data_IF_359686077256
#
_entry.id   IF_359686077256
#
_cell.length_a   1.000
_cell.length_b   1.000
_cell.length_c   1.000
_cell.angle_alpha   90.00
_cell.angle_beta   90.00
_cell.angle_gamma   90.00
#
_symmetry.space_group_name_H-M   'P 1'
#
loop_
_entity.id
_entity.type
_entity.pdbx_description
1 polymer ?
#
# COMPACT_ATOMS: atom_id res chain seq x y z
N UNK A 1 12.21 14.05 5.56
CA UNK A 1 11.71 12.47 5.16
C UNK A 1 10.10 12.11 4.59
N UNK A 2 10.30 11.21 3.62
CA UNK A 2 8.77 11.01 2.56
C UNK A 2 8.82 9.89 3.30
N UNK A 3 7.11 9.97 3.71
CA UNK A 3 6.18 9.23 4.09
C UNK A 3 4.87 8.40 2.84
N UNK A 4 5.03 7.14 2.73
CA UNK A 4 4.15 6.85 1.07
C UNK A 4 3.42 6.02 1.67
N UNK A 5 1.96 5.92 1.68
CA UNK A 5 1.24 5.05 1.86
C UNK A 5 0.84 3.62 1.17
N UNK A 6 1.14 2.56 1.93
CA UNK A 6 1.14 1.41 1.44
C UNK A 6 0.18 0.70 0.57
N UNK A 7 0.18 -0.15 -0.48
CA UNK A 7 -0.91 -0.76 -0.94
C UNK A 7 -1.44 -2.05 0.30
N UNK A 8 -2.23 -1.93 0.52
CA UNK A 8 -3.40 -3.08 1.12
C UNK A 8 -4.48 -3.48 0.68
N UNK A 9 -4.47 -4.61 0.01
CA UNK A 9 -5.22 -5.44 -0.82
C UNK A 9 -6.32 -5.69 0.14
N UNK A 10 -7.99 -5.36 -0.47
CA UNK A 10 -9.40 -5.64 0.35
C UNK A 10 -8.96 -4.89 1.35
N UNK A 11 -8.36 -3.69 1.73
CA UNK A 11 -8.47 -3.26 3.14
C UNK A 11 -7.91 -1.14 2.80
N UNK A 12 -7.32 -1.01 1.55
CA UNK A 12 -6.96 0.48 1.74
C UNK A 12 -7.14 0.67 0.06
N UNK A 13 -8.73 1.10 -0.09
CA UNK A 13 -9.54 1.18 -1.53
C UNK A 13 -9.41 2.46 -1.57
N UNK A 14 -10.00 3.26 -2.98
CA UNK A 14 -9.60 4.78 -3.34
C UNK A 14 -10.61 5.46 -2.22
N UNK A 15 -11.84 4.88 -1.72
CA UNK A 15 -12.54 6.01 -0.79
C UNK A 15 -11.95 5.98 0.39
N UNK A 16 -11.00 5.14 1.47
CA UNK A 16 -10.43 5.16 2.38
C UNK A 16 -8.67 6.04 1.78
N UNK A 17 -8.53 6.09 0.52
CA UNK A 17 -7.42 6.98 0.42
C UNK A 17 -7.77 8.33 0.20
N UNK A 18 -9.04 8.73 -0.47
CA UNK A 18 -9.41 9.54 -0.89
C UNK A 18 -9.60 10.29 0.98
N UNK A 19 -9.85 9.64 1.88
CA UNK A 19 -10.04 10.02 3.45
C UNK A 19 -8.73 10.40 3.97
N UNK A 20 -8.02 9.89 4.05
CA UNK A 20 -6.88 9.51 4.56
C UNK A 20 -5.74 10.53 4.04
N UNK A 21 -6.10 11.02 2.89
CA UNK A 21 -5.24 12.12 2.18
C UNK A 21 -5.73 12.96 2.34
N UNK A 22 -6.81 13.55 2.43
CA UNK A 22 -7.58 14.97 3.17
C UNK A 22 -6.85 15.49 4.56
N UNK A 23 -6.29 14.63 5.61
CA UNK A 23 -5.51 14.76 6.71
C UNK A 23 -4.50 14.07 7.09
N UNK A 24 -3.67 14.09 5.63
CA UNK A 24 -2.21 13.51 6.00
C UNK A 24 -1.46 14.24 4.59
N UNK A 25 -0.33 14.47 4.48
CA UNK A 25 0.60 14.67 3.47
C UNK A 25 1.21 13.72 3.21
N UNK A 26 1.01 12.64 2.61
CA UNK A 26 1.87 11.53 2.27
C UNK A 26 2.36 12.19 0.96
N UNK A 27 3.38 11.94 0.69
CA UNK A 27 4.27 12.02 -0.38
C UNK A 27 4.03 11.04 -2.04
N UNK A 28 3.72 9.87 -1.75
CA UNK A 28 3.12 8.75 -2.64
C UNK A 28 1.75 8.22 -2.21
N UNK A 29 0.65 7.52 -2.76
CA UNK A 29 -0.27 6.57 -2.43
C UNK A 29 0.46 5.11 -3.47
N UNK A 30 -0.06 4.08 -2.88
CA UNK A 30 0.39 2.85 -3.68
C UNK A 30 -1.03 2.32 -4.38
N UNK A 31 -1.61 1.79 -4.74
CA UNK A 31 -2.51 1.54 -4.60
C UNK A 31 -3.14 -0.39 -4.74
N UNK A 32 -3.81 -0.53 -4.12
CA UNK A 32 -4.30 -2.16 -3.96
C UNK A 32 -3.61 -2.96 -5.89
N UNK A 33 -3.43 -3.95 -6.21
CA UNK A 33 -2.82 -4.49 -7.04
C UNK A 33 -3.51 -4.92 -8.24
N UNK A 34 -3.43 -4.61 -9.53
CA UNK A 34 -4.18 -5.23 -11.01
C UNK A 34 -3.11 -6.47 -11.11
N UNK A 35 -3.97 -7.47 -10.83
CA UNK A 35 -3.28 -9.27 -11.11
C UNK A 35 -3.43 -9.09 -12.79
N UNK A 36 -2.79 -9.14 -13.21
CA UNK A 36 -1.88 -9.48 -14.41
C UNK A 36 -1.34 -10.50 -14.46
N UNK A 37 -1.93 -11.65 -15.18
CA UNK A 37 -2.07 -13.18 -15.90
C UNK A 37 -1.68 -13.07 -17.17
N UNK A 38 -2.22 -13.39 -18.34
CA UNK A 38 -2.29 -13.30 -19.57
C UNK A 38 -3.03 -12.77 -20.61
N UNK A 39 -3.19 -11.26 -20.07
CA UNK A 39 -3.93 -10.78 -21.27
C UNK A 39 -3.67 -8.86 -20.68
N UNK A 40 -3.73 -8.23 -22.06
CA UNK A 40 -3.65 -6.70 -21.57
C UNK A 40 -4.81 -6.42 -20.92
N UNK A 41 -5.74 -5.67 -19.40
CA UNK A 41 -6.24 -5.41 -19.17
C UNK A 41 -7.80 -4.60 -19.34
N UNK A 42 -8.86 -4.80 -19.51
CA UNK A 42 -9.51 -3.18 -19.89
C UNK A 42 -9.42 -2.22 -19.14
N UNK A 43 -9.56 -0.87 -19.98
CA UNK A 43 -9.14 0.43 -19.29
C UNK A 43 -10.34 0.32 -17.96
N UNK A 44 -11.41 -0.29 -17.83
CA UNK A 44 -12.33 -0.08 -16.61
C UNK A 44 -11.77 -0.87 -15.62
N UNK A 45 -10.82 -1.43 -15.63
CA UNK A 45 -10.17 -2.20 -14.41
C UNK A 45 -8.95 -0.83 -14.04
N UNK A 46 -8.70 -0.57 -14.60
CA UNK A 46 -7.79 0.63 -14.08
C UNK A 46 -8.37 1.46 -13.46
N UNK A 47 -9.28 2.17 -14.16
CA UNK A 47 -10.52 3.45 -13.29
C UNK A 47 -10.88 3.04 -12.04
N UNK A 48 -11.86 1.77 -12.08
CA UNK A 48 -12.47 1.03 -10.65
C UNK A 48 -11.20 1.11 -9.65
N UNK A 49 -10.05 0.59 -10.35
CA UNK A 49 -8.94 0.48 -9.01
C UNK A 49 -8.34 1.66 -8.73
N UNK A 50 -8.22 2.97 -9.83
CA UNK A 50 -7.65 4.25 -9.33
C UNK A 50 -8.63 5.19 -9.92
N UNK A 51 -9.49 5.60 -9.30
CA UNK A 51 -10.55 6.33 -10.10
C UNK A 51 -9.64 8.07 -9.79
N UNK A 52 -8.75 7.92 -8.76
CA UNK A 52 -7.65 9.63 -9.43
C UNK A 52 -6.72 9.51 -10.70
N UNK A 53 -6.92 8.53 -11.79
CA UNK A 53 -6.55 8.78 -13.15
C UNK A 53 -7.15 10.08 -13.73
N UNK A 54 -8.61 10.41 -13.32
CA UNK A 54 -9.56 11.45 -13.54
C UNK A 54 -8.61 12.73 -13.63
N UNK A 55 -7.82 12.42 -12.11
CA UNK A 55 -7.74 13.71 -11.75
C UNK A 55 -5.78 13.48 -11.43
N UNK A 56 -5.69 13.63 -13.27
CA UNK A 56 -4.00 13.57 -13.33
C UNK A 56 -2.83 12.93 -12.24
N UNK A 57 -3.70 11.16 -11.70
CA UNK A 57 -3.29 10.38 -10.52
C UNK A 57 -2.70 10.56 -9.35
N UNK A 58 -3.94 11.95 -9.18
CA UNK A 58 -3.87 12.62 -7.47
C UNK A 58 -4.97 11.85 -6.58
N UNK A 59 -5.14 12.56 -5.44
CA UNK A 59 -6.48 12.09 -4.98
C UNK A 59 -7.22 13.94 -4.37
N UNK A 60 -8.25 14.37 -3.91
CA UNK A 60 -8.79 15.55 -4.26
C UNK A 60 -7.84 16.34 -3.16
N UNK A 61 -6.79 15.92 -2.49
CA UNK A 61 -6.14 16.96 -1.45
C UNK A 61 -4.97 17.08 -2.30
N UNK A 62 -4.54 16.20 -3.54
CA UNK A 62 -3.79 16.61 -4.23
C UNK A 62 -2.09 15.64 -4.34
N UNK A 63 -2.57 14.55 -3.14
CA UNK A 63 -1.75 13.51 -3.54
C UNK A 63 -1.37 12.46 -4.33
N UNK A 64 -0.74 12.38 -4.60
CA UNK A 64 0.21 11.30 -5.90
C UNK A 64 -0.59 9.76 -5.73
N UNK A 65 -1.25 8.88 -6.28
CA UNK A 65 -1.15 7.99 -6.37
C UNK A 65 -0.46 7.06 -7.74
N UNK A 66 0.01 6.15 -7.46
CA UNK A 66 0.84 5.23 -8.20
C UNK A 66 0.11 3.55 -8.22
N UNK A 67 -0.22 2.97 -9.73
CA UNK A 67 -0.69 1.63 -9.72
C UNK A 67 0.26 0.97 -9.35
N UNK A 68 -0.16 -0.33 -8.88
CA UNK A 68 0.51 -1.29 -8.74
C UNK A 68 0.71 -2.53 -9.39
N UNK A 69 0.88 -3.34 -10.51
CA UNK A 69 0.60 -4.49 -10.84
C UNK A 69 1.25 -5.90 -9.93
N UNK A 70 0.95 -6.88 -10.06
CA UNK A 70 0.95 -7.98 -9.76
C UNK A 70 0.95 -9.21 -10.92
N UNK A 71 2.10 -9.66 -10.99
CA UNK A 71 2.38 -10.88 -12.10
C UNK A 71 3.57 -11.36 -12.38
N UNK A 72 3.40 -12.67 -13.02
CA UNK A 72 5.06 -13.10 -13.68
C UNK A 72 5.36 -12.97 -15.22
N UNK A 73 4.47 -12.74 -15.67
CA UNK A 73 4.68 -12.94 -17.17
C UNK A 73 5.43 -11.38 -18.11
N UNK A 74 6.48 -11.64 -18.26
CA UNK A 74 6.89 -9.65 -18.34
C UNK A 74 6.23 -9.14 -19.97
N UNK A 75 5.68 -9.99 -20.43
CA UNK A 75 5.75 -8.79 -21.79
C UNK A 75 4.10 -8.53 -21.57
N UNK A 76 3.10 -9.18 -20.28
CA UNK A 76 2.28 -8.66 -20.28
C UNK A 76 1.78 -7.77 -19.18
N UNK A 77 3.45 -7.76 -18.15
CA UNK A 77 3.51 -6.51 -17.26
C UNK A 77 3.88 -5.37 -18.02
N UNK A 78 4.81 -5.50 -19.06
CA UNK A 78 4.84 -4.46 -20.05
C UNK A 78 3.95 -3.57 -20.16
N UNK A 79 2.61 -4.53 -21.08
CA UNK A 79 1.28 -3.98 -21.62
C UNK A 79 0.73 -3.50 -20.66
N UNK A 80 0.54 -3.58 -19.91
CA UNK A 80 -0.47 -2.89 -18.69
C UNK A 80 0.66 -1.96 -17.99
N UNK A 81 2.03 -2.07 -18.08
CA UNK A 81 2.62 -0.76 -17.40
C UNK A 81 2.10 0.42 -18.37
N UNK A 82 2.58 -0.08 -19.79
CA UNK A 82 2.42 0.93 -20.42
C UNK A 82 0.87 1.25 -20.42
N UNK A 83 -0.43 0.94 -20.58
CA UNK A 83 -1.41 1.12 -20.51
C UNK A 83 -1.69 1.70 -18.72
N UNK A 84 -1.27 1.83 -17.80
CA UNK A 84 -1.79 2.40 -16.66
C UNK A 84 -1.00 3.54 -16.92
N UNK A 85 -0.23 3.69 -17.35
CA UNK A 85 0.58 5.59 -18.04
C UNK A 85 0.01 6.22 -19.04
N UNK A 86 -0.22 5.80 -20.04
CA UNK A 86 -1.24 6.22 -20.71
C UNK A 86 -2.55 6.36 -20.14
N UNK A 87 -3.00 6.19 -19.02
CA UNK A 87 -4.07 6.50 -18.46
C UNK A 87 -4.01 7.46 -17.75
N UNK A 88 -2.44 7.93 -17.55
CA UNK A 88 -1.91 8.83 -16.98
C UNK A 88 -1.44 8.51 -15.17
N UNK A 89 -1.28 7.32 -14.59
CA UNK A 89 -0.60 6.69 -13.89
C UNK A 89 0.27 7.49 -13.65
N UNK A 90 1.12 7.80 -12.36
CA UNK A 90 2.36 8.52 -11.92
C UNK A 90 3.41 7.48 -11.54
N UNK A 91 3.93 6.95 -13.04
CA UNK A 91 4.53 5.61 -12.34
C UNK A 91 4.02 4.44 -12.89
N UNK A 92 4.62 3.26 -12.48
CA UNK A 92 3.74 1.97 -11.92
C UNK A 92 4.98 1.50 -10.82
N UNK A 93 4.23 0.64 -9.79
CA UNK A 93 4.89 -0.16 -8.93
C UNK A 93 4.58 -1.97 -9.32
N UNK A 94 5.80 -2.83 -9.12
CA UNK A 94 5.51 -4.09 -9.02
C UNK A 94 5.35 -4.79 -8.10
N UNK A 95 4.53 -5.81 -7.53
CA UNK A 95 3.92 -6.35 -6.20
C UNK A 95 5.01 -7.56 -6.66
N UNK A 96 5.80 -7.85 -5.01
CA UNK A 96 6.59 -8.76 -5.05
C UNK A 96 6.48 -9.39 -3.45
N UNK A 97 5.74 -8.95 -3.02
CA UNK A 97 5.83 -9.08 -1.58
C UNK A 97 4.17 -9.67 -0.77
N UNK A 98 3.26 -9.44 -1.63
CA UNK A 98 1.98 -10.18 -1.31
C UNK A 98 1.75 -11.46 -0.99
N UNK A 99 2.02 -11.95 0.09
CA UNK A 99 1.87 -13.35 0.86
C UNK A 99 0.86 -14.37 1.02
N UNK A 100 -0.53 -13.68 0.10
CA UNK A 100 -1.74 -14.07 -0.15
C UNK A 100 -1.40 -15.87 -0.95
N UNK A 101 -2.22 -16.73 -0.06
CA UNK A 101 -2.07 -18.16 -0.92
C UNK A 101 -2.31 -17.76 -2.25
N UNK A 102 -3.43 -17.25 -2.32
CA UNK A 102 -4.41 -17.32 -3.78
C UNK A 102 -3.38 -16.97 -4.54
N UNK A 103 -2.63 -15.82 -4.62
CA UNK A 103 -1.81 -15.23 -5.39
C UNK A 103 -0.75 -15.84 -5.57
N UNK A 104 -0.17 -16.38 -5.09
CA UNK A 104 1.08 -17.12 -4.73
C UNK A 104 1.13 -18.54 -5.91
N UNK A 105 -0.07 -19.14 -5.74
CA UNK A 105 -0.74 -20.04 -6.00
C UNK A 105 -0.66 -20.02 -7.87
N UNK A 106 -0.58 -18.91 -8.22
CA UNK A 106 -0.66 -18.48 -9.71
C UNK A 106 0.43 -18.03 -10.10
N UNK A 107 1.95 -17.78 -9.23
CA UNK A 107 3.47 -17.43 -9.40
C UNK A 107 3.39 -15.73 -8.87
N UNK A 108 2.03 -15.02 -8.73
CA UNK A 108 2.90 -13.58 -8.50
C UNK A 108 2.91 -13.23 -7.21
N UNK A 109 3.38 -12.28 -6.88
CA UNK A 109 3.87 -11.31 -5.55
C UNK A 109 4.86 -12.09 -5.40
N UNK A 110 4.79 -12.69 -3.68
CA UNK A 110 5.73 -13.29 -3.24
C UNK A 110 6.50 -14.52 -3.38
N UNK A 111 5.79 -15.05 -4.70
CA UNK A 111 6.89 -16.12 -5.00
C UNK A 111 7.77 -16.13 -6.20
N UNK A 112 7.82 -14.69 -6.54
CA UNK A 112 8.98 -14.08 -7.36
C UNK A 112 10.29 -14.26 -6.15
N UNK A 113 10.01 -13.97 -4.84
CA UNK A 113 11.13 -13.77 -4.61
C UNK A 113 12.15 -15.46 -4.09
N UNK A 114 11.39 -16.00 -4.54
CA UNK A 114 12.28 -17.51 -4.66
C UNK A 114 13.38 -17.96 -6.02
N UNK A 115 12.81 -16.89 -6.83
CA UNK A 115 13.86 -16.33 -8.10
C UNK A 115 13.83 -15.09 -8.44
N UNK A 116 14.98 -14.28 -7.90
CA UNK A 116 15.37 -12.83 -8.39
C UNK A 116 15.40 -12.81 -9.71
N UNK A 117 15.88 -13.64 -10.82
CA UNK A 117 15.78 -13.70 -12.33
C UNK A 117 14.29 -13.10 -12.71
N UNK A 118 13.13 -13.60 -12.31
CA UNK A 118 11.54 -13.57 -12.60
C UNK A 118 11.36 -12.28 -12.05
N UNK A 119 11.99 -11.45 -11.04
CA UNK A 119 11.81 -10.26 -10.69
C UNK A 119 12.23 -9.30 -11.76
N UNK A 120 13.67 -9.29 -11.86
CA UNK A 120 14.50 -8.84 -12.67
C UNK A 120 13.56 -8.63 -13.93
N UNK A 121 13.46 -9.97 -14.98
CA UNK A 121 12.99 -9.62 -15.97
C UNK A 121 11.31 -8.89 -15.71
N UNK A 122 10.45 -9.14 -15.12
CA UNK A 122 9.19 -8.29 -15.32
C UNK A 122 9.84 -7.35 -14.61
N UNK A 123 10.39 -6.54 -13.86
CA UNK A 123 10.40 -5.13 -13.67
C UNK A 123 11.37 -4.08 -14.89
N UNK A 124 12.31 -5.35 -15.56
CA UNK A 124 13.15 -4.70 -16.58
C UNK A 124 11.86 -4.18 -17.75
N UNK A 125 11.11 -5.29 -18.21
CA UNK A 125 10.14 -5.70 -18.86
C UNK A 125 8.94 -4.05 -18.93
N UNK A 126 8.63 -4.24 -17.72
CA UNK A 126 7.58 -3.01 -17.59
C UNK A 126 8.45 -1.22 -17.47
N UNK A 127 10.21 -1.24 -17.06
CA UNK A 127 10.97 0.07 -17.19
C UNK A 127 10.71 0.15 -18.83
N UNK A 128 11.35 -0.55 -19.49
CA UNK A 128 11.26 -0.90 -21.12
C UNK A 128 10.16 -0.23 -21.74
N UNK A 129 8.88 -0.46 -21.28
CA UNK A 129 7.47 -0.19 -21.52
C UNK A 129 7.39 1.56 -21.21
N UNK A 130 7.84 1.80 -20.22
CA UNK A 130 7.45 2.68 -19.03
C UNK A 130 8.31 4.30 -19.63
N UNK A 131 8.02 5.55 -20.01
CA UNK A 131 8.78 6.65 -20.47
C UNK A 131 10.21 6.57 -19.30
N UNK A 132 10.98 7.08 -19.95
CA UNK A 132 11.67 6.83 -18.76
C UNK A 132 11.94 8.24 -17.32
N UNK A 133 10.98 9.71 -17.84
CA UNK A 133 10.97 10.31 -16.71
C UNK A 133 9.61 10.03 -16.01
N UNK A 134 8.65 8.71 -15.91
CA UNK A 134 8.45 8.26 -15.17
C UNK A 134 8.92 6.96 -14.40
N UNK A 135 8.75 7.16 -12.80
CA UNK A 135 8.49 6.04 -12.40
C UNK A 135 8.39 4.56 -12.44
N UNK A 136 9.41 3.54 -12.35
CA UNK A 136 8.88 2.34 -12.09
C UNK A 136 9.65 1.51 -10.86
N UNK A 137 8.91 1.34 -9.83
CA UNK A 137 9.49 0.87 -8.74
C UNK A 137 8.67 -0.47 -8.53
N UNK A 138 9.50 -1.66 -7.23
CA UNK A 138 9.26 -2.59 -6.94
C UNK A 138 9.06 -2.38 -5.61
N UNK A 139 8.17 -3.68 -5.12
CA UNK A 139 7.69 -3.61 -3.52
C UNK A 139 7.82 -5.20 -2.85
N UNK A 140 9.05 -5.41 -2.18
CA UNK A 140 9.79 -6.97 -2.10
C UNK A 140 9.37 -7.12 -0.50
N UNK A 141 9.44 -8.50 -0.02
CA UNK A 141 10.20 -8.82 1.10
C UNK A 141 11.52 -9.31 1.37
N UNK A 142 12.32 -9.32 2.22
CA UNK A 142 13.71 -10.27 2.31
C UNK A 142 13.62 -11.45 1.63
N UNK A 143 12.70 -11.92 1.40
CA UNK A 143 12.44 -13.46 0.56
C UNK A 143 11.46 -13.68 1.12
N UNK A 144 11.69 -15.45 0.64
CA UNK A 144 10.29 -16.10 1.11
C UNK A 144 9.98 -16.66 2.64
N UNK A 145 10.91 -17.58 2.63
CA UNK A 145 11.33 -18.24 3.87
C UNK A 145 12.38 -17.68 5.13
N UNK A 146 13.51 -17.37 4.02
CA UNK A 146 14.72 -16.77 4.55
C UNK A 146 15.32 -15.41 3.72
N UNK A 147 16.06 -14.92 4.41
CA UNK A 147 16.55 -13.46 4.01
C UNK A 147 18.04 -13.66 3.64
N UNK A 148 18.31 -15.02 3.16
CA UNK A 148 19.67 -15.60 2.54
C UNK A 148 19.36 -15.06 1.23
N UNK A 149 18.41 -14.56 0.05
CA UNK A 149 18.78 -13.80 -1.15
C UNK A 149 18.04 -13.14 -1.53
N UNK A 150 17.88 -11.61 0.10
CA UNK A 150 17.67 -10.81 0.12
C UNK A 150 18.72 -9.37 -0.92
N UNK A 151 19.74 -9.67 -1.11
CA UNK A 151 20.63 -9.25 -1.60
C UNK A 151 20.80 -9.20 -3.29
N UNK A 152 20.86 -10.76 -3.62
CA UNK A 152 20.14 -10.93 -4.98
C UNK A 152 18.90 -9.94 -5.36
N UNK A 153 18.01 -10.45 -4.51
CA UNK A 153 16.25 -9.42 -5.01
C UNK A 153 16.74 -8.29 -4.85
N UNK A 154 17.60 -7.29 -4.12
CA UNK A 154 17.74 -6.54 -4.38
C UNK A 154 18.53 -5.93 -5.51
N UNK A 155 19.48 -7.17 -5.75
CA UNK A 155 20.38 -6.32 -7.39
C UNK A 155 19.40 -6.09 -8.38
N UNK A 156 18.35 -7.66 -8.25
CA UNK A 156 17.61 -7.80 -9.43
C UNK A 156 16.73 -6.48 -9.86
N UNK A 157 16.33 -5.98 -8.68
CA UNK A 157 15.74 -4.60 -9.12
C UNK A 157 16.30 -3.93 -9.37
N UNK A 158 17.67 -3.74 -9.14
CA UNK A 158 18.14 -2.27 -9.76
C UNK A 158 18.92 -2.26 -11.10
N UNK A 159 19.26 -3.48 -11.39
CA UNK A 159 19.61 -4.06 -12.58
C UNK A 159 18.37 -4.32 -13.64
N UNK A 160 17.56 -4.03 -13.43
CA UNK A 160 16.19 -4.23 -14.03
C UNK A 160 16.02 -2.59 -14.15
N UNK A 161 16.63 -1.49 -13.50
CA UNK A 161 16.54 -0.18 -14.50
C UNK A 161 15.25 0.88 -13.07
N UNK A 162 14.82 -0.10 -11.88
CA UNK A 162 14.01 0.07 -11.08
C UNK A 162 14.45 1.90 -10.45
N UNK A 163 13.72 2.43 -10.28
CA UNK A 163 13.79 3.99 -9.68
C UNK A 163 13.58 4.66 -8.19
N UNK A 164 13.36 3.21 -7.48
CA UNK A 164 12.99 2.98 -6.00
C UNK A 164 12.46 1.26 -5.84
N UNK A 165 13.34 1.05 -4.94
CA UNK A 165 12.78 -0.41 -3.93
C UNK A 165 12.02 -0.05 -2.97
N UNK A 166 10.96 -0.36 -2.77
CA UNK A 166 10.32 -0.66 -1.15
C UNK A 166 10.62 -2.20 -0.58
N UNK A 167 11.06 -1.82 1.01
CA UNK A 167 11.46 -3.14 1.36
C UNK A 167 10.76 -3.73 2.66
N UNK A 168 9.68 -4.34 2.72
CA UNK A 168 9.59 -5.08 3.67
C UNK A 168 10.38 -5.96 4.47
N UNK A 169 10.39 -4.98 6.04
CA UNK A 169 11.51 -6.25 6.62
C UNK A 169 11.22 -7.18 7.13
N UNK A 170 10.43 -8.17 6.09
CA UNK A 170 10.45 -9.64 7.12
C UNK A 170 10.36 -10.51 5.75
N UNK A 171 10.52 -12.03 5.88
CA UNK A 171 10.10 -12.99 4.70
C UNK A 171 8.68 -13.28 4.88
N UNK A 172 8.34 -13.93 3.92
CA UNK A 172 6.57 -13.81 3.59
C UNK A 172 6.69 -15.05 4.57
N UNK A 173 6.82 -15.85 4.66
CA UNK A 173 6.45 -16.76 6.31
C UNK A 173 7.09 -16.19 7.90
N UNK A 174 7.58 -15.22 7.80
CA UNK A 174 6.80 -14.48 9.15
C UNK A 174 5.92 -13.60 9.34
N UNK A 175 5.32 -13.41 7.72
CA UNK A 175 3.83 -13.00 7.75
C UNK A 175 4.29 -11.57 8.09
N UNK A 176 2.66 -11.32 9.16
CA UNK A 176 2.93 -10.26 9.98
C UNK A 176 3.31 -10.14 11.81
N UNK A 177 4.50 -10.94 11.71
CA UNK A 177 4.76 -11.45 13.62
C UNK A 177 5.61 -10.15 13.69
N UNK A 178 5.37 -9.21 14.57
CA UNK A 178 6.05 -7.94 15.18
C UNK A 178 7.59 -7.98 15.52
N UNK A 179 7.85 -9.70 16.23
CA UNK A 179 8.97 -9.68 16.53
C UNK A 179 9.96 -10.14 15.49
N UNK A 180 9.32 -10.44 14.16
CA UNK A 180 9.85 -10.72 13.16
C UNK A 180 10.99 -9.57 12.04
N UNK A 181 10.38 -8.55 12.95
CA UNK A 181 10.78 -6.97 11.75
C UNK A 181 12.41 -7.30 11.89
N UNK A 182 13.08 -7.21 10.69
CA UNK A 182 14.26 -6.88 10.73
C UNK A 182 14.95 -5.79 9.95
N UNK A 183 15.05 -4.29 10.65
CA UNK A 183 14.88 -2.96 9.97
C UNK A 183 16.74 -3.26 9.58
N UNK A 184 17.32 -4.15 10.21
CA UNK A 184 18.79 -4.22 9.80
C UNK A 184 19.34 -4.52 8.54
N UNK A 185 18.47 -5.81 8.15
CA UNK A 185 18.53 -6.04 6.52
C UNK A 185 17.77 -4.82 6.05
N UNK A 186 17.12 -4.29 6.12
CA UNK A 186 16.56 -3.00 5.47
C UNK A 186 17.61 -2.09 4.73
N UNK A 187 18.71 -1.67 6.29
CA UNK A 187 19.51 -1.50 5.88
C UNK A 187 21.39 -1.27 5.18
N UNK A 188 21.39 -2.84 5.71
CA UNK A 188 22.15 -3.62 4.45
C UNK A 188 21.93 -3.61 3.13
N UNK A 189 20.43 -3.82 2.76
CA UNK A 189 19.98 -3.50 1.48
C UNK A 189 20.28 -2.20 0.92
N UNK A 190 20.20 -1.05 1.87
CA UNK A 190 20.34 0.11 1.56
C UNK A 190 21.37 0.86 1.18
N UNK A 191 22.65 0.23 2.13
CA UNK A 191 23.98 0.56 1.45
C UNK A 191 24.40 -0.17 0.51
N UNK A 192 23.84 -1.20 -0.11
CA UNK A 192 24.40 -2.00 -1.13
C UNK A 192 24.02 -0.99 -2.37
N UNK A 193 22.80 -0.75 -2.48
CA UNK A 193 21.96 0.02 -3.80
C UNK A 193 22.74 1.31 -3.72
N UNK A 194 22.37 1.68 -5.33
CA UNK A 194 22.49 3.48 -5.26
C UNK A 194 21.12 3.94 -5.64
N UNK A 195 20.27 3.16 -5.91
CA UNK A 195 18.84 3.51 -6.15
C UNK A 195 18.68 3.79 -4.43
N UNK A 196 17.21 5.12 -4.55
CA UNK A 196 16.50 4.96 -3.01
C UNK A 196 16.04 3.86 -2.27
N UNK A 197 16.04 3.34 -1.06
CA UNK A 197 15.15 2.49 -0.61
C UNK A 197 14.36 2.88 0.07
N UNK A 198 13.52 2.43 0.34
CA UNK A 198 11.99 3.04 1.20
C UNK A 198 11.80 1.96 2.24
N UNK A 199 11.69 2.47 3.54
CA UNK A 199 11.60 1.25 4.63
C UNK A 199 10.04 1.40 5.10
N UNK A 200 9.67 -0.04 5.26
CA UNK A 200 8.32 -0.77 5.44
C UNK A 200 8.17 -1.75 6.52
N UNK A 201 7.53 -1.59 7.29
CA UNK A 201 6.94 -2.27 8.63
C UNK A 201 7.18 -2.03 9.80
N UNK A 202 6.45 -1.87 10.80
CA UNK A 202 6.20 -1.51 12.35
C UNK A 202 6.24 -0.48 12.59
N UNK A 203 5.99 0.40 11.43
CA UNK A 203 5.85 2.07 11.95
C UNK A 203 4.12 2.39 12.32
N UNK A 204 4.57 2.88 13.63
CA UNK A 204 2.84 3.00 14.33
C UNK A 204 2.78 4.05 15.39
N UNK A 205 4.07 4.97 15.48
CA UNK A 205 4.40 6.62 15.97
C UNK A 205 5.39 6.98 15.54
N UNK A 206 5.70 8.23 16.03
CA UNK A 206 6.87 9.36 16.28
C UNK A 206 7.92 8.14 16.07
N UNK A 207 8.09 7.45 17.30
CA UNK A 207 9.35 6.84 18.38
C UNK A 207 9.74 5.56 17.02
N UNK A 208 8.53 4.94 16.84
CA UNK A 208 8.70 3.56 15.99
C UNK A 208 9.57 4.29 14.44
N UNK A 209 8.92 4.81 14.10
CA UNK A 209 9.20 5.85 12.46
C UNK A 209 10.98 6.45 12.82
N UNK A 210 11.36 7.02 13.69
CA UNK A 210 12.57 7.42 13.91
C UNK A 210 13.51 6.54 14.29
N UNK A 211 13.58 5.13 14.56
CA UNK A 211 13.80 3.93 15.22
C UNK A 211 14.12 3.15 13.96
N UNK A 212 13.02 3.11 13.09
CA UNK A 212 13.20 2.35 11.64
C UNK A 212 14.17 3.53 10.82
N UNK A 213 14.22 4.74 10.51
CA UNK A 213 15.30 5.36 9.99
C UNK A 213 16.76 5.40 10.15
N UNK A 214 16.87 5.24 11.86
CA UNK A 214 18.08 5.17 12.38
C UNK A 214 18.77 3.93 12.16
N UNK A 215 18.01 2.85 12.06
CA UNK A 215 18.31 1.32 12.05
C UNK A 215 18.72 1.07 10.67
N UNK A 216 17.86 1.68 9.82
CA UNK A 216 17.85 1.54 8.43
C UNK A 216 18.45 2.72 7.15
N UNK A 217 19.17 3.66 8.09
CA UNK A 217 19.75 5.21 7.25
C UNK A 217 19.01 5.32 6.05
N UNK A 218 17.47 4.79 5.46
CA UNK A 218 16.69 5.32 4.83
C UNK A 218 16.22 6.88 5.27
N UNK A 219 15.40 7.33 4.11
CA UNK A 219 15.05 9.09 4.67
C UNK A 219 13.54 9.08 3.87
N UNK A 220 13.41 7.86 4.57
CA UNK A 220 11.66 6.95 3.53
C UNK A 220 11.11 5.90 3.89
N UNK A 221 9.98 6.49 4.40
CA UNK A 221 9.28 4.77 4.86
C UNK A 221 7.93 5.25 4.34
N UNK A 222 7.36 3.62 4.15
CA UNK A 222 6.22 3.47 3.49
C UNK A 222 5.69 2.82 5.21
N UNK A 223 3.74 3.76 4.74
CA UNK A 223 3.16 2.86 6.08
C UNK A 223 2.04 1.75 6.00
N UNK A 224 1.40 1.50 6.39
CA UNK A 224 0.70 0.24 6.44
C UNK A 224 -0.62 0.29 6.92
N UNK A 225 -0.83 -0.32 7.74
CA UNK A 225 -1.67 -0.83 9.10
C UNK A 225 -1.76 0.10 9.99
N UNK A 226 -0.58 0.97 10.64
CA UNK A 226 -0.55 2.27 11.07
C UNK A 226 -1.36 3.43 10.39
N UNK A 227 -1.52 3.28 9.49
CA UNK A 227 -2.63 4.49 8.51
C UNK A 227 -3.81 4.22 9.04
N UNK A 228 -4.50 3.11 9.29
CA UNK A 228 -5.70 3.00 9.68
C UNK A 228 -5.66 2.62 11.25
N UNK A 229 -4.77 2.41 11.54
CA UNK A 229 -5.03 2.46 13.50
C UNK A 229 -5.22 4.16 13.57
N UNK A 230 -4.34 4.91 13.18
CA UNK A 230 -4.26 5.97 13.53
C UNK A 230 -4.03 6.82 12.03
N UNK A 231 -5.45 7.60 12.24
CA UNK A 231 -5.85 8.17 10.87
C UNK A 231 -5.05 9.24 10.09
N UNK A 232 -4.16 10.15 11.08
CA UNK A 232 -3.38 11.09 10.56
C UNK A 232 -1.49 10.69 10.83
N UNK A 233 -1.79 9.37 10.93
CA UNK A 233 -0.12 8.91 11.22
C UNK A 233 0.89 9.50 10.36
N UNK A 234 0.74 9.77 9.02
CA UNK A 234 1.83 10.43 8.05
C UNK A 234 2.45 11.48 8.67
N UNK A 235 1.23 12.55 9.77
CA UNK A 235 1.97 13.69 10.71
C UNK A 235 2.52 13.54 11.84
N UNK A 236 1.88 12.63 12.36
CA UNK A 236 2.28 12.03 13.56
C UNK A 236 4.01 11.83 13.45
N UNK A 237 3.89 10.87 12.18
CA UNK A 237 5.46 10.42 11.75
C UNK A 237 6.05 11.70 11.21
N UNK A 238 5.93 12.61 10.33
CA UNK A 238 6.85 13.08 9.85
C UNK A 238 7.36 14.42 11.13
N UNK A 239 6.09 15.14 11.85
CA UNK A 239 6.20 15.85 12.43
C UNK A 239 6.35 16.43 14.10
N UNK A 240 5.47 14.57 14.52
CA UNK A 240 5.62 14.66 16.21
C UNK A 240 3.90 15.36 16.28
N UNK A 241 3.34 14.83 15.94
CA UNK A 241 1.86 15.32 15.82
C UNK A 241 1.21 14.71 17.44
N UNK A 242 0.19 15.06 17.89
CA UNK A 242 -0.54 13.62 18.57
C UNK A 242 -1.71 13.30 17.43
N UNK A 243 -1.62 11.81 17.82
CA UNK A 243 -3.06 11.12 17.12
C UNK A 243 -3.89 11.97 16.95
N UNK A 244 -5.10 11.63 16.29
CA UNK A 244 -6.17 12.63 15.41
C UNK A 244 -7.06 12.17 16.85
N UNK A 245 -7.62 13.54 17.33
CA UNK A 245 -8.83 13.39 18.61
C UNK A 245 -9.97 12.57 18.05
N UNK A 246 -10.40 11.52 19.05
CA UNK A 246 -12.03 10.65 18.36
C UNK A 246 -12.85 11.23 17.63
N UNK A 247 -13.32 12.48 18.12
CA UNK A 247 -13.95 13.45 17.76
C UNK A 247 -13.75 13.72 15.97
N UNK A 248 -12.38 13.97 15.62
CA UNK A 248 -12.31 14.22 13.99
C UNK A 248 -12.24 12.67 13.73
N UNK A 249 -12.14 11.70 14.04
CA UNK A 249 -11.89 10.37 13.68
C UNK A 249 -13.31 10.03 13.15
N UNK A 250 -14.21 10.31 14.25
CA UNK A 250 -16.07 10.44 13.63
C UNK A 250 -16.12 11.01 12.64
N UNK A 251 -15.46 12.45 12.59
CA UNK A 251 -16.29 13.02 11.15
C UNK A 251 -15.32 12.54 10.00
N UNK A 252 -14.02 11.57 9.74
CA UNK A 252 -14.09 10.70 8.58
C UNK A 252 -14.72 9.40 8.59
N UNK A 253 -15.42 8.81 9.94
CA UNK A 253 -16.12 7.82 9.46
C UNK A 253 -18.00 8.21 8.87
N UNK A 254 -18.08 9.60 9.50
CA UNK A 254 -19.01 10.42 8.61
C UNK A 254 -19.08 10.36 7.54
N UNK A 255 -18.36 10.90 7.32
CA UNK A 255 -18.10 10.97 5.61
C UNK A 255 -17.74 9.95 4.71
N UNK A 256 -17.20 9.13 5.37
CA UNK A 256 -16.83 7.81 4.91
C UNK A 256 -18.27 6.81 4.37
N UNK A 257 -19.18 7.12 5.30
CA UNK A 257 -20.57 5.90 5.14
C UNK A 257 -21.41 7.20 4.46
N UNK A 258 -21.10 8.07 4.15
CA UNK A 258 -21.96 8.99 2.80
C UNK A 258 -20.95 8.71 1.74
N UNK A 259 -20.45 7.91 1.65
CA UNK A 259 -19.52 8.11 0.17
C UNK A 259 -20.09 6.65 -0.73
N UNK A 260 -20.11 7.29 -2.13
CA UNK A 260 -20.79 5.58 -2.67
C UNK A 260 -19.74 5.14 -3.90
N UNK A 261 -19.78 3.77 -3.68
CA UNK A 261 -19.22 2.95 -4.26
C UNK A 261 -19.86 2.62 -5.61
N UNK A 262 -19.46 2.81 -6.99
CA UNK A 262 -20.08 2.95 -8.03
C UNK A 262 -20.45 0.95 -8.18
N UNK A 263 -21.91 1.04 -8.58
CA UNK A 263 -22.42 -0.27 -8.16
C UNK A 263 -22.32 -1.67 -7.10
N UNK A 264 -22.02 -0.76 -5.78
CA UNK A 264 -22.50 -1.12 -4.49
C UNK A 264 -23.80 -1.62 -4.28
N UNK A 265 -24.18 -2.63 -3.58
CA UNK A 265 -25.82 -3.23 -3.13
C UNK A 265 -25.40 -2.61 -1.74
N UNK A 266 -24.71 -1.95 -1.14
CA UNK A 266 -24.95 -1.70 0.25
C UNK A 266 -23.63 -2.90 1.32
N UNK A 267 -23.50 -3.68 0.24
CA UNK A 267 -23.01 -4.62 1.14
C UNK A 267 -21.33 -4.39 1.81
N UNK A 268 -20.94 -3.96 0.62
CA UNK A 268 -19.59 -3.45 0.73
C UNK A 268 -19.33 -2.04 1.83
N UNK A 269 -20.11 -1.13 1.66
CA UNK A 269 -19.79 0.24 3.18
C UNK A 269 -19.79 -0.74 4.19
N UNK A 270 -21.06 -1.89 4.56
CA UNK A 270 -21.14 -2.52 5.88
C UNK A 270 -19.83 -3.28 5.71
N UNK A 271 -19.14 -4.07 5.31
CA UNK A 271 -17.86 -4.68 5.76
C UNK A 271 -16.94 -3.82 5.58
N UNK A 272 -16.46 -2.83 4.66
CA UNK A 272 -15.78 -1.78 5.08
C UNK A 272 -15.17 -1.00 6.49
N UNK A 273 -16.31 -0.07 6.93
CA UNK A 273 -16.65 0.20 7.85
C UNK A 273 -16.04 -1.11 9.44
N UNK A 274 -16.96 -1.75 9.23
CA UNK A 274 -16.70 -2.91 10.05
C UNK A 274 -15.28 -2.98 10.43
N UNK A 275 -14.75 -3.33 9.18
CA UNK A 275 -13.02 -3.39 8.59
C UNK A 275 -12.14 -2.45 9.44
N UNK A 276 -12.49 -1.37 9.17
CA UNK A 276 -11.92 0.09 9.68
C UNK A 276 -11.70 0.24 11.05
N UNK A 277 -12.92 -0.12 11.68
CA UNK A 277 -13.03 0.16 13.09
C UNK A 277 -12.37 -1.15 13.82
N UNK A 278 -12.14 -2.37 13.36
CA UNK A 278 -11.20 -3.28 13.65
C UNK A 278 -9.57 -2.85 13.64
N UNK A 279 -9.14 -1.93 12.73
CA UNK A 279 -7.70 -1.34 12.74
C UNK A 279 -8.17 -0.27 14.15
N UNK A 280 -9.00 1.27 13.83
CA UNK A 280 -8.90 2.18 15.04
C UNK A 280 -9.44 1.59 16.48
N UNK A 281 -9.85 0.83 16.53
CA UNK A 281 -9.82 0.10 17.94
C UNK A 281 -8.66 -0.37 18.69
N UNK A 282 -7.96 -0.55 18.03
CA UNK A 282 -6.59 -0.30 18.82
C UNK A 282 -5.81 0.71 19.31
N UNK A 283 -6.25 1.64 19.18
CA UNK A 283 -6.07 2.89 19.53
C UNK A 283 -6.94 4.05 20.03
N UNK A 284 -8.11 3.79 19.54
CA UNK A 284 -9.49 4.25 20.43
C UNK A 284 -10.30 3.32 20.78
N UNK A 285 -10.27 3.26 22.35
CA UNK A 285 -11.52 2.74 23.31
C UNK A 285 -12.78 2.84 22.29
N UNK A 286 -13.27 3.88 22.15
CA UNK A 286 -14.57 4.12 21.50
C UNK A 286 -15.03 3.67 20.70
N UNK A 287 -13.67 3.40 19.41
CA UNK A 287 -13.89 2.52 18.02
C UNK A 287 -14.55 1.21 18.68
N UNK A 288 -14.24 0.92 19.80
CA UNK A 288 -14.34 -0.82 19.99
C UNK A 288 -15.96 -0.51 20.86
N UNK A 289 -16.27 0.33 21.18
CA UNK A 289 -17.85 0.37 21.67
C UNK A 289 -18.65 1.14 20.07
N UNK A 290 -18.27 1.55 19.68
CA UNK A 290 -18.92 1.87 17.84
C UNK A 290 -18.67 0.64 17.01
N UNK A 291 -17.55 -0.42 17.58
CA UNK A 291 -17.80 -1.33 16.55
C UNK A 291 -19.03 -2.50 17.27
N UNK A 292 -18.74 -2.29 18.77
CA UNK A 292 -20.15 -3.49 19.16
C UNK A 292 -21.50 -3.38 19.08
N UNK A 293 -21.64 -1.73 18.64
CA UNK A 293 -22.93 -1.14 18.39
C UNK A 293 -23.14 -1.46 16.93
N UNK A 294 -22.29 -1.53 16.10
CA UNK A 294 -22.84 -1.58 14.67
C UNK A 294 -22.39 -3.31 14.03
N UNK A 295 -21.59 -3.90 14.51
CA UNK A 295 -21.27 -5.32 14.38
C UNK A 295 -22.17 -6.43 13.94
N UNK A 296 -23.41 -6.18 14.25
CA UNK A 296 -24.49 -6.93 13.80
C UNK A 296 -26.01 -6.37 12.46
N UNK A 297 -25.45 -5.18 12.66
CA UNK A 297 -26.05 -3.93 11.92
C UNK A 297 -25.73 -4.57 9.72
N UNK A 298 -26.62 -4.95 9.20
CA UNK A 298 -26.24 -5.86 8.13
C UNK A 298 -26.85 -4.53 6.64
N UNK A 299 -26.73 -3.09 7.01
CA UNK A 299 -27.31 -2.07 5.99
C UNK A 299 -26.66 -0.93 6.12
N UNK A 300 -25.99 -0.28 5.07
CA UNK A 300 -25.30 0.61 5.05
C UNK A 300 -26.03 1.94 5.86
N UNK A 301 -27.85 1.95 5.47
CA UNK A 301 -28.70 3.03 6.04
C UNK A 301 -28.16 2.77 7.91
N UNK A 302 -28.67 1.62 8.13
CA UNK A 302 -28.73 1.41 9.81
C UNK A 302 -27.08 1.98 10.03
N UNK A 303 -26.20 1.48 9.68
CA UNK A 303 -24.64 1.32 10.25
C UNK A 303 -25.01 3.19 10.40
N UNK A 304 -24.60 4.24 8.77
CA UNK A 304 -24.69 5.54 8.85
C UNK A 304 -25.32 6.11 9.54
N UNK A 305 -26.82 5.79 10.16
CA UNK A 305 -27.39 6.40 10.90
C UNK A 305 -27.05 6.26 12.42
N UNK A 306 -26.34 5.01 12.73
CA UNK A 306 -25.02 4.99 14.25
C UNK A 306 -24.46 6.12 13.87
N UNK A 307 -23.16 5.84 13.26
CA UNK A 307 -22.23 6.96 13.04
C UNK A 307 -22.77 8.06 12.99
N UNK A 308 -23.36 8.72 12.18
CA UNK A 308 -23.90 10.37 12.14
C UNK A 308 -24.79 10.81 13.30
N UNK A 309 -25.28 9.89 14.34
CA UNK A 309 -25.91 9.97 15.68
C UNK A 309 -24.50 10.38 16.78
N UNK A 310 -23.05 9.99 16.47
CA UNK A 310 -22.23 10.21 17.34
C UNK A 310 -21.35 11.78 17.09
#
# INVERSE_FOLDING_TARGET
MRVLLAPMEGVLDSLVRELLTEVNDYDLCVTEFLRVVDMLLPVKSFFRLCPELHNQSRTSSGTLVRIQLLGQYPEWLAENAARAVELGSYGVDLNCGCPSKLVNGSGGGATLLKDPELIYRGAKAMREAVPAHLPVTVKVRLGWDSDVRQFEIADAVQQAGATELVVHGRTKEDGYKADRINWQAIGEIRKRLSIPVIANGEIWDYESAQACLQATGCDAVMIGRGALNVPNLSRVVKYNEPRMPWADVVTLLQKYSRLEKQGDTGLYHVARIKQWLSYLRKEYEEALELFQEIRTLQTSADIARVIQSK
#
